data_IF_627975913991
#
_entry.id   IF_627975913991
#
_cell.length_a   1.000
_cell.length_b   1.000
_cell.length_c   1.000
_cell.angle_alpha   90.00
_cell.angle_beta   90.00
_cell.angle_gamma   90.00
#
_symmetry.space_group_name_H-M   'P 1'
#
loop_
_entity.id
_entity.type
_entity.pdbx_description
1 polymer ?
#
# COMPACT_ATOMS: atom_id res chain seq x y z
N UNK A 1 -23.75 12.42 42.67
CA UNK A 1 -23.05 11.55 42.27
C UNK A 1 -23.97 11.20 41.14
N UNK A 2 -23.80 11.25 39.92
CA UNK A 2 -22.97 10.56 39.09
C UNK A 2 -22.76 12.12 37.79
N UNK A 3 -21.52 12.40 36.91
CA UNK A 3 -21.17 12.90 35.93
C UNK A 3 -21.80 12.33 34.69
N UNK A 4 -22.61 12.94 33.78
CA UNK A 4 -22.77 13.18 32.57
C UNK A 4 -20.97 13.29 31.75
N UNK A 5 -20.19 12.41 31.46
CA UNK A 5 -19.14 13.14 30.85
C UNK A 5 -19.48 13.55 29.40
N UNK A 6 -19.14 14.74 28.94
CA UNK A 6 -18.82 15.44 27.65
C UNK A 6 -18.23 14.27 26.47
N UNK A 7 -18.34 15.09 25.37
CA UNK A 7 -18.57 14.36 23.80
C UNK A 7 -16.65 14.83 23.77
N UNK A 8 -15.76 13.93 23.21
CA UNK A 8 -14.91 14.56 22.78
C UNK A 8 -14.32 15.53 21.78
N UNK A 9 -14.03 16.71 22.03
CA UNK A 9 -13.93 17.57 20.91
C UNK A 9 -12.97 16.97 20.00
N UNK A 10 -13.07 16.65 18.63
CA UNK A 10 -11.80 16.10 17.88
C UNK A 10 -11.15 17.45 16.79
N UNK A 11 -9.77 17.70 17.32
CA UNK A 11 -9.37 18.47 16.36
C UNK A 11 -8.76 18.01 15.80
N UNK A 12 -8.51 18.34 14.10
CA UNK A 12 -7.33 17.76 12.99
C UNK A 12 -6.30 18.77 13.08
N UNK A 13 -6.01 19.83 13.70
CA UNK A 13 -5.27 20.46 13.02
C UNK A 13 -5.39 21.44 12.10
N UNK A 14 -4.17 22.54 11.79
CA UNK A 14 -4.52 23.16 10.60
C UNK A 14 -5.18 22.63 10.01
N UNK A 15 -5.75 23.50 8.50
CA UNK A 15 -6.40 22.55 7.07
C UNK A 15 -4.92 22.76 6.13
N UNK A 16 -5.23 21.95 5.46
CA UNK A 16 -4.81 21.90 3.90
C UNK A 16 -4.63 23.18 3.10
N UNK A 17 -3.95 23.96 2.24
CA UNK A 17 -4.31 25.09 1.79
C UNK A 17 -5.70 25.19 0.68
N UNK A 18 -6.22 24.04 0.26
CA UNK A 18 -7.06 23.69 -0.59
C UNK A 18 -8.61 23.00 -0.06
N UNK A 19 -8.27 22.86 1.43
CA UNK A 19 -9.61 22.11 2.06
C UNK A 19 -10.37 23.30 2.44
N UNK A 20 -11.86 23.21 2.80
CA UNK A 20 -12.67 23.88 3.37
C UNK A 20 -12.48 24.42 5.04
N UNK A 21 -12.32 25.60 5.10
CA UNK A 21 -11.68 25.92 6.50
C UNK A 21 -12.31 25.51 7.50
N UNK A 22 -11.69 24.82 8.67
CA UNK A 22 -12.11 23.54 9.40
C UNK A 22 -12.01 24.36 10.82
N UNK A 23 -12.04 25.56 11.18
CA UNK A 23 -12.10 26.35 12.17
C UNK A 23 -13.21 26.60 13.59
N UNK A 24 -14.67 26.16 12.60
CA UNK A 24 -15.13 26.18 13.93
C UNK A 24 -15.52 24.79 14.74
N UNK A 25 -15.40 25.31 16.18
CA UNK A 25 -15.43 23.74 17.22
C UNK A 25 -16.96 23.53 16.94
N UNK A 26 -16.84 21.71 16.36
CA UNK A 26 -17.49 20.70 15.57
C UNK A 26 -17.87 20.11 16.92
N UNK A 27 -19.01 19.70 17.29
CA UNK A 27 -19.06 18.15 18.24
C UNK A 27 -19.46 16.86 17.22
N UNK A 28 -18.23 16.17 17.98
CA UNK A 28 -18.21 14.92 17.31
C UNK A 28 -19.69 14.02 17.38
N UNK A 29 -20.32 13.85 15.69
CA UNK A 29 -21.34 13.29 15.43
C UNK A 29 -21.92 14.03 14.78
N UNK A 30 -21.95 15.02 14.15
CA UNK A 30 -22.35 16.08 12.72
C UNK A 30 -21.24 15.09 11.56
N UNK A 31 -21.62 14.11 10.77
CA UNK A 31 -21.71 13.56 9.62
C UNK A 31 -21.20 14.23 8.68
N UNK A 32 -20.05 14.88 8.37
CA UNK A 32 -19.96 15.67 7.37
C UNK A 32 -19.94 15.11 5.75
N UNK A 33 -21.29 15.76 5.89
CA UNK A 33 -21.39 14.46 3.88
C UNK A 33 -21.09 15.75 3.30
N UNK A 34 -19.65 15.66 3.12
CA UNK A 34 -18.74 16.06 2.00
C UNK A 34 -19.61 16.23 0.23
N UNK A 35 -20.98 15.22 0.20
CA UNK A 35 -21.60 14.87 -0.87
C UNK A 35 -22.33 16.14 -0.75
N UNK A 36 -22.35 16.62 0.01
CA UNK A 36 -23.28 17.80 -0.30
C UNK A 36 -22.64 19.20 -1.27
N UNK A 37 -21.57 18.90 -1.04
CA UNK A 37 -20.39 19.94 -1.85
C UNK A 37 -19.73 19.53 -3.16
N UNK A 38 -20.10 18.32 -3.73
CA UNK A 38 -19.89 18.01 -4.63
C UNK A 38 -20.60 18.14 -6.02
N UNK A 39 -20.56 18.16 -7.14
CA UNK A 39 -20.95 18.60 -8.44
C UNK A 39 -21.63 17.16 -8.77
N UNK A 40 -22.50 17.40 -9.59
CA UNK A 40 -22.82 15.25 -9.91
C UNK A 40 -21.53 14.85 -10.53
N UNK A 41 -20.60 15.21 -11.55
CA UNK A 41 -20.07 14.82 -12.03
C UNK A 41 -18.56 14.45 -11.24
N UNK A 42 -18.34 15.14 -10.31
CA UNK A 42 -17.58 14.74 -9.15
C UNK A 42 -18.14 13.81 -8.18
N UNK A 43 -19.46 13.34 -7.83
CA UNK A 43 -20.15 12.66 -7.28
C UNK A 43 -19.97 11.53 -7.75
N UNK A 44 -20.63 11.28 -9.28
CA UNK A 44 -20.33 10.26 -10.01
C UNK A 44 -19.06 9.66 -10.44
N UNK A 45 -17.87 10.55 -10.54
CA UNK A 45 -16.89 10.08 -10.53
C UNK A 45 -15.88 9.52 -9.28
N UNK A 46 -16.43 10.08 -7.96
CA UNK A 46 -15.52 9.85 -6.90
C UNK A 46 -16.91 8.52 -6.46
N UNK A 47 -17.73 7.98 -6.97
CA UNK A 47 -18.82 6.86 -6.43
C UNK A 47 -18.02 5.69 -7.61
N UNK A 48 -17.70 6.13 -8.41
CA UNK A 48 -16.73 5.31 -9.78
C UNK A 48 -15.48 4.66 -8.58
N UNK A 49 -15.09 5.66 -8.23
CA UNK A 49 -13.84 5.30 -7.91
C UNK A 49 -13.61 4.44 -6.80
N UNK A 50 -14.44 4.92 -5.91
CA UNK A 50 -14.95 4.52 -4.49
C UNK A 50 -15.65 3.55 -3.89
N UNK A 51 -16.63 3.21 -4.88
CA UNK A 51 -17.67 1.47 -4.84
C UNK A 51 -17.21 1.59 -6.09
N UNK A 52 -15.95 0.80 -6.72
CA UNK A 52 -16.14 -0.11 -8.11
C UNK A 52 -17.20 -1.37 -7.70
N UNK A 53 -17.79 -1.58 -9.05
CA UNK A 53 -18.88 -3.09 -9.09
C UNK A 53 -17.98 -4.19 -8.66
N UNK A 54 -17.07 -4.37 -8.47
CA UNK A 54 -16.30 -5.73 -8.13
C UNK A 54 -15.73 -5.72 -6.41
N UNK A 55 -15.96 -4.21 -5.74
CA UNK A 55 -16.08 -4.16 -4.15
C UNK A 55 -17.49 -4.39 -3.65
N UNK A 56 -18.42 -3.90 -4.49
CA UNK A 56 -19.57 -3.18 -4.13
C UNK A 56 -20.88 -3.69 -4.85
N UNK A 57 -21.43 -4.28 -4.05
CA UNK A 57 -22.70 -5.17 -4.47
C UNK A 57 -24.06 -3.87 -5.27
N UNK A 58 -24.51 -3.85 -5.81
CA UNK A 58 -26.04 -2.98 -6.82
C UNK A 58 -26.61 -2.45 -5.46
N UNK A 59 -26.92 -2.64 -3.93
CA UNK A 59 -27.16 -2.17 -2.88
C UNK A 59 -26.18 -1.12 -1.88
N UNK A 60 -24.97 -1.07 -2.50
CA UNK A 60 -24.04 -0.27 -1.96
C UNK A 60 -23.53 -1.39 -0.35
N UNK A 61 -23.56 -2.25 -0.65
CA UNK A 61 -23.00 -2.95 0.47
C UNK A 61 -21.65 -3.69 0.13
N UNK A 62 -20.78 -3.75 0.87
CA UNK A 62 -19.34 -4.21 0.79
C UNK A 62 -19.25 -5.61 0.75
N UNK A 63 -18.44 -6.40 -0.48
CA UNK A 63 -18.35 -7.86 -0.49
C UNK A 63 -18.35 -8.70 0.71
N UNK A 64 -17.62 -7.96 1.64
CA UNK A 64 -17.09 -8.58 2.89
C UNK A 64 -17.82 -8.61 4.11
N UNK A 65 -18.79 -7.84 3.92
CA UNK A 65 -19.68 -7.69 4.86
C UNK A 65 -21.09 -8.80 4.38
N UNK A 66 -21.13 -9.45 3.49
CA UNK A 66 -21.95 -10.36 2.86
C UNK A 66 -22.52 -11.76 3.97
N UNK A 67 -23.56 -12.53 4.01
CA UNK A 67 -23.75 -13.37 4.70
C UNK A 67 -22.04 -14.36 3.66
N UNK A 68 -21.69 -15.78 4.51
CA UNK A 68 -20.41 -16.25 3.89
C UNK A 68 -20.92 -17.26 2.25
N UNK A 69 -22.32 -17.73 2.30
CA UNK A 69 -22.71 -18.15 0.90
C UNK A 69 -22.81 -16.96 -0.11
N UNK A 70 -23.27 -15.84 0.17
CA UNK A 70 -23.26 -14.65 -1.02
C UNK A 70 -22.17 -14.22 -1.43
N UNK A 71 -20.87 -13.93 -0.46
CA UNK A 71 -19.80 -13.77 -0.41
C UNK A 71 -18.91 -14.92 -1.92
N UNK A 72 -19.23 -16.21 -1.22
CA UNK A 72 -18.05 -17.30 -2.42
C UNK A 72 -19.29 -17.11 -3.98
N UNK A 73 -20.69 -16.69 -3.93
CA UNK A 73 -21.48 -16.52 -5.29
C UNK A 73 -21.08 -15.02 -5.71
N UNK A 74 -20.69 -13.98 -5.02
CA UNK A 74 -20.39 -12.59 -5.04
C UNK A 74 -18.79 -12.78 -5.90
N UNK A 75 -17.88 -12.72 -5.25
CA UNK A 75 -16.49 -13.32 -5.45
C UNK A 75 -16.52 -14.22 -6.82
N UNK A 76 -17.05 -15.69 -7.05
CA UNK A 76 -17.06 -16.22 -7.88
C UNK A 76 -17.93 -15.67 -9.60
N UNK A 77 -18.38 -14.82 -8.73
CA UNK A 77 -19.07 -13.98 -10.31
C UNK A 77 -18.63 -12.88 -11.01
N UNK A 78 -17.67 -12.51 -10.24
CA UNK A 78 -16.30 -11.58 -10.42
C UNK A 78 -15.13 -11.82 -10.82
N UNK A 79 -15.20 -13.24 -10.29
CA UNK A 79 -13.82 -14.02 -10.91
C UNK A 79 -14.13 -14.91 -12.41
N UNK A 80 -15.42 -14.88 -12.64
CA UNK A 80 -15.50 -15.44 -14.01
C UNK A 80 -15.95 -14.39 -14.56
N UNK A 81 -16.50 -13.41 -14.60
CA UNK A 81 -16.22 -12.69 -15.13
C UNK A 81 -15.04 -11.98 -15.70
N UNK A 82 -14.24 -12.02 -15.39
CA UNK A 82 -12.58 -11.21 -15.19
C UNK A 82 -11.93 -11.99 -15.58
N UNK A 83 -11.73 -13.57 -15.38
CA UNK A 83 -11.23 -15.09 -16.27
C UNK A 83 -11.65 -15.04 -17.78
N UNK A 84 -13.01 -14.26 -17.99
CA UNK A 84 -13.47 -14.56 -19.50
C UNK A 84 -12.90 -13.33 -20.56
N UNK A 85 -12.51 -12.31 -19.82
CA UNK A 85 -11.55 -11.32 -20.41
C UNK A 85 -10.54 -11.23 -20.56
N UNK A 86 -9.74 -11.77 -19.17
CA UNK A 86 -8.36 -12.44 -19.36
C UNK A 86 -8.21 -13.56 -20.06
N UNK A 87 -9.08 -14.54 -19.89
CA UNK A 87 -8.91 -15.78 -21.12
C UNK A 87 -9.34 -15.17 -22.86
N UNK A 88 -10.55 -14.55 -22.78
CA UNK A 88 -10.50 -13.73 -24.29
C UNK A 88 -8.65 -13.28 -24.72
N UNK A 89 -8.46 -12.31 -24.26
CA UNK A 89 -7.11 -11.70 -24.15
C UNK A 89 -5.79 -12.75 -24.46
N UNK A 90 -5.88 -13.45 -24.17
CA UNK A 90 -4.64 -14.92 -23.82
C UNK A 90 -5.15 -15.05 -24.85
N UNK A 91 -6.24 -15.69 -25.18
CA UNK A 91 -6.77 -16.33 -26.55
C UNK A 91 -6.59 -15.57 -27.61
N UNK A 92 -6.75 -14.21 -28.03
CA UNK A 92 -6.26 -13.44 -28.96
C UNK A 92 -4.54 -13.48 -29.39
N UNK A 93 -3.93 -13.74 -27.79
CA UNK A 93 -2.57 -13.48 -28.23
C UNK A 93 -2.03 -14.95 -28.41
N UNK A 94 -2.50 -15.58 -27.74
CA UNK A 94 -1.96 -17.19 -28.63
C UNK A 94 -2.23 -17.53 -30.15
N UNK A 95 -3.27 -17.18 -30.57
CA UNK A 95 -3.54 -17.10 -31.47
C UNK A 95 -2.53 -16.27 -32.63
N UNK A 96 -2.23 -15.07 -31.84
CA UNK A 96 -1.18 -14.57 -32.90
C UNK A 96 0.23 -15.32 -33.06
N UNK A 97 0.26 -15.68 -32.23
CA UNK A 97 2.10 -16.36 -31.66
C UNK A 97 2.00 -17.10 -30.30
N UNK A 98 2.11 -18.50 -30.53
CA UNK A 98 1.54 -19.52 -29.21
C UNK A 98 2.70 -19.47 -28.26
N UNK A 99 4.04 -18.66 -28.84
CA UNK A 99 4.89 -18.40 -27.50
C UNK A 99 4.95 -16.89 -27.00
N UNK A 100 3.40 -16.11 -27.35
CA UNK A 100 3.52 -14.74 -26.81
C UNK A 100 2.94 -14.68 -25.47
N UNK A 101 2.09 -15.84 -24.63
CA UNK A 101 1.67 -15.82 -23.45
C UNK A 101 3.09 -15.79 -22.65
N UNK A 102 3.69 -16.46 -22.98
CA UNK A 102 5.36 -17.00 -22.21
C UNK A 102 6.04 -15.99 -21.80
N UNK A 103 6.19 -15.57 -23.05
CA UNK A 103 7.43 -14.31 -23.44
C UNK A 103 6.69 -12.66 -22.75
N UNK A 104 5.42 -12.78 -22.57
CA UNK A 104 4.36 -12.04 -21.92
C UNK A 104 4.55 -12.04 -20.32
N UNK A 105 4.10 -12.96 -20.13
CA UNK A 105 4.40 -13.13 -18.52
C UNK A 105 5.79 -13.12 -17.94
N UNK A 106 6.91 -13.37 -18.66
CA UNK A 106 8.18 -12.76 -18.06
C UNK A 106 8.45 -11.50 -18.05
N UNK A 107 8.15 -10.79 -19.38
CA UNK A 107 8.15 -9.46 -19.30
C UNK A 107 7.68 -7.98 -18.60
N UNK A 108 6.55 -8.63 -17.95
CA UNK A 108 5.94 -8.20 -17.41
C UNK A 108 5.00 -8.60 -16.15
N UNK A 109 5.06 -9.82 -15.82
CA UNK A 109 4.86 -10.30 -13.79
C UNK A 109 6.43 -10.54 -13.75
N UNK A 110 7.17 -11.27 -14.67
CA UNK A 110 8.81 -11.78 -13.58
C UNK A 110 9.77 -10.96 -13.74
N UNK A 111 10.44 -9.99 -14.64
CA UNK A 111 11.38 -9.37 -14.94
C UNK A 111 10.71 -7.97 -13.82
N UNK A 112 9.63 -7.47 -13.49
CA UNK A 112 9.22 -6.18 -12.63
C UNK A 112 9.42 -7.09 -11.07
N UNK A 113 8.52 -8.35 -10.58
CA UNK A 113 9.15 -9.01 -9.46
C UNK A 113 10.54 -9.43 -9.33
N UNK A 114 11.20 -9.73 -10.27
CA UNK A 114 12.32 -9.65 -9.71
C UNK A 114 13.07 -8.99 -9.84
N UNK A 115 12.56 -7.41 -10.21
CA UNK A 115 13.24 -6.33 -9.74
C UNK A 115 12.91 -5.64 -7.79
N UNK A 116 11.78 -5.87 -8.03
CA UNK A 116 11.22 -6.04 -6.12
C UNK A 116 11.68 -7.27 -5.18
N UNK A 117 12.09 -8.01 -6.03
CA UNK A 117 12.56 -9.05 -4.81
C UNK A 117 14.53 -8.66 -5.04
N UNK A 118 14.93 -8.06 -6.00
CA UNK A 118 16.29 -7.24 -5.82
C UNK A 118 16.25 -6.00 -4.93
N UNK A 119 15.62 -5.55 -5.29
CA UNK A 119 15.13 -4.62 -4.15
C UNK A 119 15.10 -4.54 -2.28
N UNK A 120 14.25 -5.70 -2.47
CA UNK A 120 14.22 -6.39 -1.16
C UNK A 120 15.20 -7.21 -0.33
N UNK A 121 16.05 -7.67 -1.36
CA UNK A 121 17.08 -8.72 -0.72
C UNK A 121 18.26 -7.29 -0.93
N UNK A 122 18.57 -6.69 -1.30
CA UNK A 122 19.27 -5.38 -0.76
C UNK A 122 19.33 -4.92 0.36
N UNK A 123 17.47 -4.42 0.96
CA UNK A 123 17.61 -3.79 1.69
C UNK A 123 17.26 -5.32 3.49
N UNK A 124 17.16 -6.39 2.59
CA UNK A 124 17.34 -7.44 3.64
C UNK A 124 18.82 -7.62 4.13
N UNK A 125 19.90 -7.49 2.96
CA UNK A 125 21.15 -7.82 3.29
C UNK A 125 21.51 -6.65 4.53
N UNK A 126 21.16 -5.29 3.99
CA UNK A 126 22.02 -4.63 4.90
C UNK A 126 21.21 -4.64 6.34
N UNK A 127 20.05 -5.33 6.72
CA UNK A 127 19.22 -5.19 7.77
C UNK A 127 20.01 -6.22 8.65
N UNK A 128 20.91 -6.92 8.01
CA UNK A 128 21.95 -8.12 8.44
C UNK A 128 23.13 -8.11 8.99
N UNK A 129 23.64 -6.81 8.30
CA UNK A 129 25.33 -6.91 8.69
C UNK A 129 25.32 -6.13 9.92
N UNK A 130 24.51 -5.61 10.86
CA UNK A 130 24.63 -5.46 12.72
C UNK A 130 24.89 -6.46 13.02
N UNK A 131 23.96 -7.38 13.19
CA UNK A 131 23.76 -8.85 13.65
C UNK A 131 24.59 -9.58 13.09
N UNK A 132 25.17 -9.68 12.25
CA UNK A 132 26.18 -10.20 11.73
C UNK A 132 27.62 -9.70 11.89
N UNK A 133 27.95 -8.99 12.72
CA UNK A 133 29.12 -8.31 12.86
C UNK A 133 29.54 -8.37 14.24
N UNK A 134 27.84 -8.16 15.34
CA UNK A 134 28.11 -8.79 16.47
C UNK A 134 28.44 -9.91 16.62
N UNK A 135 28.03 -10.85 15.53
CA UNK A 135 28.17 -12.28 15.78
C UNK A 135 29.80 -12.66 15.81
N UNK A 136 30.50 -11.88 14.22
CA UNK A 136 31.65 -11.83 14.55
C UNK A 136 32.44 -11.73 15.00
N UNK A 137 32.48 -10.35 15.28
CA UNK A 137 33.18 -9.79 16.68
C UNK A 137 32.68 -9.53 17.64
N UNK A 138 32.51 -10.62 18.81
CA UNK A 138 31.85 -9.85 19.70
C UNK A 138 32.84 -8.85 20.86
N UNK A 139 34.09 -9.03 20.70
CA UNK A 139 35.16 -8.32 21.44
C UNK A 139 34.81 -6.43 20.81
N UNK A 140 34.37 -6.22 19.70
CA UNK A 140 34.43 -4.86 19.23
C UNK A 140 32.77 -4.17 19.46
N UNK A 141 31.81 -5.24 20.31
CA UNK A 141 30.78 -4.94 20.05
C UNK A 141 29.81 -5.15 21.54
N UNK A 142 30.88 -5.69 22.82
CA UNK A 142 30.28 -6.28 24.14
C UNK A 142 31.02 -5.46 24.88
N UNK A 143 32.92 -5.14 24.63
CA UNK A 143 33.32 -5.63 26.00
C UNK A 143 34.24 -3.57 25.27
N UNK A 144 34.14 -3.64 23.74
CA UNK A 144 34.90 -2.29 22.80
C UNK A 144 36.90 -1.81 23.20
N UNK A 145 37.02 -3.36 23.36
CA UNK A 145 38.57 -3.44 23.56
C UNK A 145 39.66 -3.15 22.88
N UNK A 146 38.92 -3.90 21.71
CA UNK A 146 39.31 -3.64 19.73
C UNK A 146 38.95 -2.60 18.99
N UNK A 147 37.65 -2.01 19.69
CA UNK A 147 36.87 -0.75 18.99
C UNK A 147 36.87 0.11 19.25
N UNK A 148 36.42 1.61 19.31
CA UNK A 148 36.12 2.37 19.72
C UNK A 148 34.66 2.50 19.22
N UNK A 149 33.65 2.75 20.46
CA UNK A 149 32.03 2.50 20.16
C UNK A 149 31.70 3.47 19.14
N UNK A 150 32.35 5.12 18.58
CA UNK A 150 32.23 5.70 17.61
C UNK A 150 32.62 4.80 15.76
N UNK A 151 33.14 3.84 15.82
CA UNK A 151 33.04 3.09 15.05
C UNK A 151 31.69 1.99 14.52
N UNK A 152 31.59 1.31 15.77
CA UNK A 152 30.46 0.89 15.76
C UNK A 152 29.31 1.29 15.38
N UNK A 153 29.14 3.30 15.94
CA UNK A 153 27.57 3.67 15.13
C UNK A 153 27.80 4.38 13.81
N UNK A 154 28.78 4.30 13.20
CA UNK A 154 29.11 4.91 12.10
C UNK A 154 28.74 3.99 10.80
N UNK A 155 29.01 2.38 11.68
CA UNK A 155 27.75 1.43 10.46
C UNK A 155 26.41 1.57 10.47
N UNK A 156 25.87 1.64 12.07
CA UNK A 156 24.11 1.48 12.03
C UNK A 156 23.88 2.94 11.45
N UNK A 157 24.92 4.54 10.81
CA UNK A 157 24.17 5.82 10.70
C UNK A 157 24.47 5.33 8.76
N UNK A 158 25.07 4.42 8.60
CA UNK A 158 25.72 4.48 6.81
C UNK A 158 24.34 3.26 6.63
N UNK A 159 23.96 2.46 7.31
CA UNK A 159 22.53 1.71 6.94
C UNK A 159 21.66 2.47 6.54
N UNK A 160 21.14 3.37 7.74
CA UNK A 160 20.30 4.32 7.78
C UNK A 160 20.09 5.33 6.74
N UNK A 161 21.58 5.92 6.64
CA UNK A 161 21.19 6.41 5.12
C UNK A 161 21.44 5.67 4.18
N UNK A 162 21.32 4.92 3.81
CA UNK A 162 21.24 3.75 2.63
C UNK A 162 19.89 3.50 2.44
N UNK A 163 18.99 3.26 3.40
CA UNK A 163 17.97 2.85 3.53
C UNK A 163 16.23 4.43 3.14
N UNK A 164 17.30 5.49 3.53
CA UNK A 164 16.39 6.98 3.14
C UNK A 164 17.00 6.82 1.79
N UNK A 165 18.08 7.35 1.08
CA UNK A 165 18.62 7.56 -0.02
C UNK A 165 17.82 6.32 -1.07
N UNK A 166 17.56 5.01 -0.84
CA UNK A 166 17.02 4.47 -1.44
C UNK A 166 15.22 4.57 -1.67
N UNK A 167 15.00 5.19 -0.15
CA UNK A 167 13.28 5.82 -0.65
C UNK A 167 13.33 6.86 -1.36
N UNK A 168 14.20 7.89 -1.76
CA UNK A 168 14.20 8.76 -2.36
C UNK A 168 14.17 8.55 -3.87
N UNK A 169 14.91 7.40 -4.32
CA UNK A 169 15.24 7.13 -5.34
C UNK A 169 13.71 6.17 -6.10
N UNK A 170 13.34 5.53 -4.91
CA UNK A 170 12.47 4.10 -5.49
C UNK A 170 10.78 5.19 -5.45
N UNK A 171 10.52 6.57 -5.37
CA UNK A 171 9.60 7.30 -5.22
C UNK A 171 9.33 7.84 -6.49
N UNK A 172 10.47 7.38 -8.02
CA UNK A 172 10.47 7.73 -9.27
C UNK A 172 9.91 6.81 -9.88
N UNK A 173 9.59 5.35 -9.43
CA UNK A 173 9.63 4.38 -10.33
C UNK A 173 7.92 3.74 -10.50
N UNK A 174 7.58 4.26 -9.26
CA UNK A 174 5.33 3.96 -9.06
C UNK A 174 4.80 4.09 -9.99
N UNK A 175 5.43 3.57 -11.47
CA UNK A 175 4.31 3.83 -12.68
C UNK A 175 4.36 2.92 -13.69
N UNK A 176 4.86 1.16 -13.16
CA UNK A 176 4.66 0.14 -13.80
C UNK A 176 3.90 -0.84 -13.04
N UNK A 177 2.33 -1.00 -12.86
CA UNK A 177 1.38 -1.38 -12.36
C UNK A 177 0.76 -2.37 -12.90
N UNK A 178 1.21 -3.63 -12.30
CA UNK A 178 0.26 -4.82 -12.93
C UNK A 178 -1.28 -4.44 -12.18
#
# INVERSE_FOLDING_TARGET
>A
MAAAAGEPILNYGPAAPHGPNTTDRRTAGQDFDIRQDMSENEASVFHALLHPDDLYTQNGTYWADLPLGQRVKFVAHVDKQEAQEEASFFWDMFKKDPLAPVSHYFRTCVIPGAGLGLEGYVLFSIGNVRPLLQASFPMCWKTFEICNETWTQAIDYLEICGIIVGKSKSHEDETSRC
#
